data_IF_418904933610
#
_entry.id   IF_418904933610
#
_cell.length_a   1.000
_cell.length_b   1.000
_cell.length_c   1.000
_cell.angle_alpha   90.00
_cell.angle_beta   90.00
_cell.angle_gamma   90.00
#
_symmetry.space_group_name_H-M   'P 1'
#
loop_
_entity.id
_entity.type
_entity.pdbx_description
1 polymer ?
#
# COMPACT_ATOMS: atom_id res chain seq x y z
N UNK A 1 21.82 -2.37 -57.95
CA UNK A 1 21.14 -2.77 -58.89
C UNK A 1 20.23 -4.19 -58.78
N UNK A 2 19.31 -4.29 -58.92
CA UNK A 2 18.35 -5.27 -58.34
C UNK A 2 17.10 -4.86 -58.02
N UNK A 3 15.69 -4.51 -59.07
CA UNK A 3 15.00 -4.51 -58.40
C UNK A 3 14.01 -5.92 -58.22
N UNK A 4 13.25 -6.34 -57.28
CA UNK A 4 12.40 -7.65 -57.06
C UNK A 4 11.29 -7.03 -56.80
N UNK A 5 10.25 -7.12 -57.88
CA UNK A 5 8.79 -6.92 -58.00
C UNK A 5 7.98 -8.17 -57.70
N UNK A 6 7.26 -8.29 -56.53
CA UNK A 6 6.61 -9.63 -56.56
C UNK A 6 5.20 -9.01 -56.90
N UNK A 7 4.64 -9.30 -57.86
CA UNK A 7 3.55 -9.22 -58.16
C UNK A 7 2.28 -10.85 -57.26
N UNK A 8 0.98 -9.67 -56.97
CA UNK A 8 -0.14 -10.50 -56.23
C UNK A 8 -1.10 -10.24 -57.66
N UNK A 9 -1.84 -11.14 -57.98
CA UNK A 9 -1.89 -11.68 -58.51
C UNK A 9 -3.33 -13.69 -57.60
N UNK A 10 -5.00 -12.60 -57.88
CA UNK A 10 -5.84 -13.59 -57.25
C UNK A 10 -6.53 -15.25 -58.06
N UNK A 11 -6.49 -15.97 -56.55
CA UNK A 11 -7.67 -16.96 -56.96
C UNK A 11 -8.82 -16.73 -56.26
N UNK A 12 -9.87 -16.57 -57.23
CA UNK A 12 -11.29 -16.66 -57.19
C UNK A 12 -11.98 -18.16 -56.59
N UNK A 13 -13.05 -18.29 -56.09
CA UNK A 13 -14.21 -19.44 -56.37
C UNK A 13 -13.86 -20.95 -56.05
N UNK A 14 -15.06 -21.34 -55.41
CA UNK A 14 -16.33 -22.12 -55.91
C UNK A 14 -16.83 -22.16 -54.41
N UNK A 15 -18.45 -21.84 -54.34
CA UNK A 15 -19.17 -22.28 -53.87
C UNK A 15 -20.11 -23.50 -53.74
N UNK A 16 -19.84 -24.73 -53.04
CA UNK A 16 -21.03 -25.76 -53.03
C UNK A 16 -22.03 -25.93 -51.63
N UNK A 17 -23.04 -25.56 -51.81
CA UNK A 17 -23.92 -25.84 -50.88
C UNK A 17 -24.66 -26.85 -50.87
N UNK A 18 -24.34 -27.70 -49.57
CA UNK A 18 -25.82 -28.76 -49.27
C UNK A 18 -26.43 -28.93 -47.98
N UNK A 19 -27.58 -28.57 -47.64
CA UNK A 19 -28.33 -28.78 -46.93
C UNK A 19 -29.43 -29.65 -46.63
N UNK A 20 -28.96 -30.55 -45.93
CA UNK A 20 -30.59 -31.23 -44.67
C UNK A 20 -30.87 -32.99 -45.01
N UNK A 21 -30.86 -33.35 -43.86
CA UNK A 21 -31.83 -34.23 -43.56
C UNK A 21 -31.04 -35.10 -42.87
N UNK A 22 -31.45 -36.36 -41.51
CA UNK A 22 -32.36 -35.97 -40.60
C UNK A 22 -32.87 -37.32 -40.35
N UNK A 23 -32.38 -37.57 -38.83
CA UNK A 23 -32.94 -38.94 -38.21
C UNK A 23 -32.01 -39.30 -37.06
N UNK A 24 -32.48 -38.91 -35.66
CA UNK A 24 -32.59 -40.08 -34.71
C UNK A 24 -31.11 -40.92 -33.93
N UNK A 25 -30.86 -40.35 -33.13
CA UNK A 25 -31.20 -41.19 -31.54
C UNK A 25 -30.15 -40.35 -30.78
N UNK A 26 -31.49 -40.30 -29.50
CA UNK A 26 -30.52 -40.68 -28.18
C UNK A 26 -28.99 -40.13 -27.37
N UNK A 27 -28.83 -38.81 -26.79
CA UNK A 27 -27.98 -38.31 -25.61
C UNK A 27 -28.71 -38.78 -24.19
N UNK A 28 -27.99 -39.29 -23.91
CA UNK A 28 -28.41 -39.85 -22.57
C UNK A 28 -28.61 -38.91 -21.69
N UNK A 29 -29.88 -39.36 -20.20
CA UNK A 29 -30.35 -37.73 -19.19
C UNK A 29 -28.87 -37.60 -18.89
N UNK A 30 -28.74 -35.98 -19.10
CA UNK A 30 -27.86 -35.54 -18.30
C UNK A 30 -28.52 -35.24 -17.11
N UNK A 31 -28.25 -36.25 -16.17
CA UNK A 31 -28.38 -36.13 -14.29
C UNK A 31 -28.47 -34.64 -13.92
N UNK A 32 -29.47 -34.01 -14.55
CA UNK A 32 -29.43 -32.77 -13.39
C UNK A 32 -29.40 -33.53 -11.85
N UNK A 33 -27.73 -33.41 -11.34
CA UNK A 33 -27.83 -33.48 -10.00
C UNK A 33 -29.12 -32.41 -8.85
N UNK A 34 -29.45 -32.84 -8.77
CA UNK A 34 -30.04 -31.93 -7.33
C UNK A 34 -29.83 -31.28 -6.85
N UNK A 35 -29.19 -29.96 -6.83
CA UNK A 35 -28.83 -29.11 -5.78
C UNK A 35 -29.11 -29.72 -4.76
N UNK A 36 -28.91 -31.13 -3.46
CA UNK A 36 -28.51 -31.22 -2.61
C UNK A 36 -28.01 -29.94 -1.67
N UNK A 37 -28.61 -29.36 -1.04
CA UNK A 37 -28.52 -28.09 -0.37
C UNK A 37 -26.74 -27.96 0.14
N UNK A 38 -26.10 -27.23 -0.46
CA UNK A 38 -24.86 -26.73 -0.21
C UNK A 38 -24.61 -26.79 1.47
N UNK A 39 -24.82 -27.82 2.16
CA UNK A 39 -24.39 -27.06 3.92
C UNK A 39 -23.22 -26.54 3.53
N UNK A 40 -23.25 -25.40 4.64
CA UNK A 40 -23.01 -24.52 5.04
C UNK A 40 -21.65 -25.39 5.42
N UNK A 41 -20.19 -25.24 5.40
CA UNK A 41 -19.42 -25.83 5.95
C UNK A 41 -19.43 -25.00 7.39
N UNK A 42 -19.67 -26.36 8.09
CA UNK A 42 -19.36 -25.80 10.15
C UNK A 42 -18.74 -24.75 9.86
N UNK A 43 -19.15 -23.25 10.11
CA UNK A 43 -17.87 -22.08 10.21
C UNK A 43 -16.93 -22.56 10.95
N UNK A 44 -15.90 -23.01 10.04
CA UNK A 44 -14.96 -23.12 11.19
C UNK A 44 -14.59 -22.14 12.09
N UNK A 45 -14.91 -22.54 13.84
CA UNK A 45 -14.53 -21.07 14.32
C UNK A 45 -13.31 -21.12 14.47
N UNK A 46 -12.66 -20.06 13.85
CA UNK A 46 -11.20 -18.89 13.65
C UNK A 46 -10.98 -19.17 14.86
N UNK A 47 -10.59 -20.56 15.68
CA UNK A 47 -9.85 -20.20 16.77
C UNK A 47 -8.84 -19.49 17.20
N UNK A 48 -8.78 -18.57 17.91
CA UNK A 48 -7.91 -17.38 17.66
C UNK A 48 -6.65 -17.87 17.81
N UNK A 49 -5.96 -17.40 16.91
CA UNK A 49 -4.44 -17.79 16.78
C UNK A 49 -4.14 -16.45 17.86
N UNK A 50 -3.32 -16.81 19.03
CA UNK A 50 -2.71 -16.74 19.72
C UNK A 50 -2.04 -15.37 19.27
N UNK A 51 -1.95 -14.21 19.96
CA UNK A 51 -1.89 -12.85 19.46
C UNK A 51 -0.10 -13.12 18.87
N UNK A 52 0.60 -12.34 17.90
CA UNK A 52 1.77 -12.63 17.44
C UNK A 52 2.57 -11.76 18.66
N UNK A 53 3.56 -12.56 18.82
CA UNK A 53 4.78 -11.55 19.91
C UNK A 53 4.95 -10.83 19.01
N UNK A 54 4.94 -9.78 20.41
CA UNK A 54 5.97 -8.09 19.63
C UNK A 54 6.83 -8.30 18.97
N UNK A 55 6.63 -7.05 17.84
CA UNK A 55 7.58 -7.03 16.69
C UNK A 55 8.53 -6.61 17.27
N UNK A 56 9.87 -6.87 16.54
CA UNK A 56 11.22 -6.87 17.05
C UNK A 56 12.12 -6.09 15.65
N UNK A 57 13.43 -5.44 15.93
CA UNK A 57 13.84 -4.98 14.87
C UNK A 57 14.34 -6.10 13.65
N UNK A 58 14.43 -7.12 14.02
CA UNK A 58 14.97 -8.40 13.42
C UNK A 58 13.68 -9.08 12.56
N UNK A 59 12.48 -8.88 13.06
CA UNK A 59 11.55 -9.09 12.45
C UNK A 59 11.49 -7.98 11.18
N UNK A 60 11.73 -6.89 11.26
CA UNK A 60 11.71 -5.42 10.46
C UNK A 60 12.99 -5.90 9.68
N UNK A 61 14.05 -6.53 10.04
CA UNK A 61 15.00 -6.59 9.24
C UNK A 61 14.99 -7.67 7.90
N UNK A 62 14.49 -8.80 8.57
CA UNK A 62 13.44 -9.80 7.87
C UNK A 62 12.74 -9.43 6.63
N UNK A 63 11.87 -8.69 7.03
CA UNK A 63 10.94 -8.46 5.92
C UNK A 63 11.35 -6.84 4.39
N UNK A 64 11.97 -6.78 5.45
CA UNK A 64 13.07 -5.52 4.08
C UNK A 64 14.21 -6.35 3.48
N UNK A 65 14.91 -7.69 4.20
CA UNK A 65 15.85 -8.54 3.09
C UNK A 65 14.60 -9.62 2.44
N UNK A 66 13.54 -9.63 2.42
CA UNK A 66 12.41 -10.21 1.89
C UNK A 66 11.70 -9.85 0.57
N UNK A 67 11.67 -8.33 0.93
CA UNK A 67 11.12 -7.91 -0.31
C UNK A 67 11.96 -6.57 -0.98
N UNK A 68 13.23 -6.57 -0.72
CA UNK A 68 13.96 -5.41 -0.68
C UNK A 68 15.42 -6.19 -1.33
N UNK A 69 15.49 -7.22 -1.02
CA UNK A 69 16.92 -7.91 -1.09
C UNK A 69 18.16 -7.08 -0.39
N UNK A 70 19.11 -7.32 -0.63
CA UNK A 70 20.46 -6.44 -0.25
C UNK A 70 20.06 -4.58 -0.88
N UNK A 71 19.17 -4.38 -0.96
CA UNK A 71 19.36 -2.90 -2.51
C UNK A 71 19.38 -2.26 -1.03
N UNK A 72 18.39 -2.09 0.45
CA UNK A 72 18.44 -0.96 1.67
C UNK A 72 18.77 -2.03 2.65
N UNK A 73 19.33 -1.35 3.48
CA UNK A 73 20.04 -1.14 5.08
C UNK A 73 18.92 -0.50 6.31
N UNK A 74 18.73 -1.09 7.17
CA UNK A 74 17.95 -0.40 7.90
C UNK A 74 19.37 0.72 8.36
N UNK A 75 18.45 2.10 8.55
CA UNK A 75 19.16 3.04 9.13
C UNK A 75 19.36 2.96 11.04
N UNK A 76 20.03 2.26 11.33
CA UNK A 76 20.42 2.32 13.46
C UNK A 76 20.76 3.52 13.64
N UNK A 77 20.50 4.96 13.02
CA UNK A 77 20.73 5.73 13.31
C UNK A 77 19.31 6.71 14.04
N UNK A 78 18.49 5.76 14.04
CA UNK A 78 16.87 6.49 14.44
C UNK A 78 16.37 5.70 14.92
N UNK A 79 15.21 5.98 15.83
CA UNK A 79 14.08 5.66 17.08
C UNK A 79 12.96 6.05 16.80
N UNK A 80 11.87 5.22 16.30
CA UNK A 80 11.66 4.07 16.93
C UNK A 80 12.73 3.52 15.27
N UNK A 81 13.67 2.38 15.38
CA UNK A 81 13.88 1.84 14.51
C UNK A 81 12.86 1.11 13.33
N UNK A 82 11.31 1.07 13.36
CA UNK A 82 10.88 0.92 12.54
C UNK A 82 9.33 0.98 13.22
N UNK A 83 8.09 1.42 12.40
CA UNK A 83 6.94 1.60 13.00
C UNK A 83 6.20 0.37 12.01
N UNK A 84 4.87 0.62 12.81
CA UNK A 84 3.66 -0.57 12.80
C UNK A 84 2.42 0.19 12.47
N UNK A 85 1.59 0.19 11.43
CA UNK A 85 0.24 0.64 11.45
C UNK A 85 -0.36 0.63 9.70
N UNK A 86 -1.83 0.77 9.98
CA UNK A 86 -2.22 0.69 8.57
C UNK A 86 -1.70 1.62 7.55
N UNK A 87 -0.88 1.53 7.29
CA UNK A 87 -0.59 2.85 6.33
C UNK A 87 -1.39 2.94 4.90
N UNK A 88 -1.85 1.75 4.48
CA UNK A 88 -2.46 1.68 3.14
C UNK A 88 -3.94 1.78 3.37
N UNK A 89 -4.55 1.83 4.36
CA UNK A 89 -5.74 1.59 4.85
C UNK A 89 -7.17 0.61 4.38
N UNK A 90 -6.42 -0.54 4.06
CA UNK A 90 -6.92 -1.66 4.30
C UNK A 90 -7.43 -2.64 5.48
N UNK A 91 -6.81 -1.69 6.35
CA UNK A 91 -6.83 -3.02 8.13
C UNK A 91 -6.25 -3.48 8.51
N UNK A 92 -5.46 -3.77 7.70
CA UNK A 92 -4.01 -4.56 7.91
C UNK A 92 -2.72 -4.06 7.96
N UNK A 93 -1.97 -4.05 9.00
CA UNK A 93 -0.77 -3.49 9.79
C UNK A 93 0.17 -4.27 8.88
N UNK A 94 1.00 -2.58 8.28
CA UNK A 94 1.97 -2.34 7.56
C UNK A 94 3.33 -2.42 8.33
N UNK A 95 4.36 -2.71 7.68
CA UNK A 95 5.80 -1.74 8.42
C UNK A 95 6.06 -0.70 7.35
N UNK A 96 6.82 0.50 8.41
CA UNK A 96 7.65 1.06 7.98
C UNK A 96 8.90 1.24 8.37
N UNK A 97 10.32 1.48 7.97
CA UNK A 97 11.45 1.45 8.37
C UNK A 97 12.22 2.22 7.67
N UNK A 98 12.80 3.20 8.37
CA UNK A 98 14.05 4.38 7.73
C UNK A 98 15.12 3.13 7.41
N UNK A 99 15.45 3.19 6.26
CA UNK A 99 16.31 2.68 5.44
C UNK A 99 17.44 3.53 4.42
N UNK A 100 18.75 2.81 4.31
CA UNK A 100 19.36 3.57 3.26
C UNK A 100 19.94 2.70 2.44
N UNK A 101 20.32 3.19 0.72
CA UNK A 101 20.46 2.54 -0.45
C UNK A 101 21.80 2.25 -0.06
N UNK A 102 22.26 0.67 -0.57
CA UNK A 102 23.10 0.28 -0.80
C UNK A 102 23.77 0.70 -2.12
N UNK A 103 24.55 1.61 -1.83
CA UNK A 103 25.48 2.88 -3.25
C UNK A 103 25.69 1.89 -4.32
N UNK A 104 26.11 0.42 -4.16
CA UNK A 104 26.56 -0.87 -5.14
C UNK A 104 25.63 -1.04 -5.89
N UNK A 105 24.40 -0.69 -4.97
CA UNK A 105 23.24 -2.00 -5.70
C UNK A 105 22.35 -0.37 -6.44
N UNK A 106 22.71 0.72 -6.22
CA UNK A 106 21.65 2.18 -7.03
C UNK A 106 21.07 1.45 -8.67
N UNK A 107 21.59 0.97 -9.21
CA UNK A 107 20.96 0.66 -10.52
C UNK A 107 19.51 -0.68 -10.71
N UNK A 108 19.68 -1.26 -9.14
CA UNK A 108 18.72 -2.25 -9.15
C UNK A 108 17.32 -1.44 -8.33
N UNK A 109 17.84 -1.01 -7.27
CA UNK A 109 16.90 0.19 -6.52
C UNK A 109 16.12 1.26 -7.77
N UNK A 110 16.53 1.72 -8.35
CA UNK A 110 16.04 2.62 -9.68
C UNK A 110 15.68 1.22 -11.05
N UNK A 111 15.84 0.49 -11.06
CA UNK A 111 15.03 -0.53 -12.16
C UNK A 111 13.79 0.09 -12.24
N UNK A 112 13.36 -0.05 -13.29
CA UNK A 112 11.58 -0.17 -13.43
C UNK A 112 11.13 -1.56 -13.48
N UNK A 113 12.40 -2.65 -13.18
CA UNK A 113 12.18 -4.25 -13.40
C UNK A 113 12.20 -4.29 -11.79
N UNK A 114 12.28 -3.56 -11.01
CA UNK A 114 12.06 -3.60 -9.63
C UNK A 114 10.93 -4.10 -8.56
N UNK A 115 11.17 -5.00 -8.27
CA UNK A 115 9.32 -5.94 -7.50
C UNK A 115 8.78 -4.17 -6.08
N UNK A 116 9.22 -3.29 -6.44
CA UNK A 116 9.32 -1.99 -5.34
C UNK A 116 8.83 -1.09 -6.15
N UNK A 117 8.12 0.25 -5.54
CA UNK A 117 7.80 1.54 -6.09
C UNK A 117 8.98 2.47 -5.00
N UNK A 118 9.15 2.96 -6.40
CA UNK A 118 9.97 4.18 -5.89
C UNK A 118 9.17 5.71 -5.84
N UNK A 119 9.49 6.57 -4.27
CA UNK A 119 8.52 8.20 -4.76
C UNK A 119 8.62 8.36 -3.64
N UNK A 120 8.53 9.80 -3.96
CA UNK A 120 9.07 11.26 -3.50
C UNK A 120 7.40 11.28 -2.91
N UNK A 121 7.09 11.39 -1.65
CA UNK A 121 5.77 11.80 -1.10
C UNK A 121 5.67 13.44 -1.53
N UNK A 122 6.31 14.29 -1.36
CA UNK A 122 7.01 15.82 -1.57
C UNK A 122 6.22 16.17 -3.15
N UNK A 123 6.57 15.05 -3.90
CA UNK A 123 6.10 15.55 -5.41
C UNK A 123 5.22 15.36 -6.01
N UNK A 124 4.20 14.29 -4.64
CA UNK A 124 2.34 13.89 -5.37
C UNK A 124 1.72 14.53 -5.64
N UNK A 125 1.23 14.73 -6.75
CA UNK A 125 0.32 15.54 -7.87
C UNK A 125 -0.97 15.25 -6.94
N UNK A 126 -1.87 15.65 -6.54
CA UNK A 126 -3.41 14.96 -6.39
C UNK A 126 -4.23 16.21 -7.10
N UNK A 127 -5.34 15.28 -7.69
CA UNK A 127 -6.51 15.89 -8.11
C UNK A 127 -7.35 16.90 -7.44
N UNK A 128 -7.73 17.61 -7.91
CA UNK A 128 -8.51 19.14 -7.54
C UNK A 128 -9.60 18.21 -7.07
N UNK A 129 -10.13 18.53 -6.06
CA UNK A 129 -11.82 17.85 -5.59
C UNK A 129 -12.63 18.16 -5.99
N UNK A 130 -12.61 19.70 -6.63
CA UNK A 130 -13.69 20.44 -6.78
C UNK A 130 -13.63 20.33 -8.41
N UNK A 131 -13.10 19.81 -9.51
CA UNK A 131 -13.19 19.43 -10.75
C UNK A 131 -13.15 17.67 -11.18
N UNK A 132 -14.68 18.12 -11.79
CA UNK A 132 -14.82 16.24 -12.03
C UNK A 132 -13.91 15.43 -12.87
N UNK A 133 -13.04 16.46 -14.31
CA UNK A 133 -12.46 15.61 -15.02
C UNK A 133 -10.97 16.64 -14.95
N UNK A 134 -9.85 16.03 -14.44
CA UNK A 134 -8.79 16.47 -14.44
C UNK A 134 -7.49 15.45 -15.55
N UNK A 135 -7.10 16.22 -16.19
CA UNK A 135 -5.93 15.38 -16.80
C UNK A 135 -4.51 15.58 -16.04
N UNK A 136 -3.87 14.68 -15.48
CA UNK A 136 -2.73 15.14 -14.46
C UNK A 136 -2.09 14.73 -15.05
N UNK A 137 -0.69 15.64 -15.11
CA UNK A 137 0.72 15.90 -16.04
C UNK A 137 0.90 14.04 -15.42
N UNK A 138 1.99 13.46 -16.67
CA UNK A 138 2.61 11.95 -16.09
C UNK A 138 3.41 12.10 -14.57
N UNK A 139 3.74 11.67 -13.99
CA UNK A 139 4.54 11.47 -12.77
C UNK A 139 6.24 11.53 -13.60
N UNK A 140 7.36 12.17 -12.94
CA UNK A 140 8.32 12.11 -13.34
C UNK A 140 9.12 11.11 -13.00
N UNK A 141 9.60 10.07 -13.18
CA UNK A 141 10.31 8.94 -12.59
C UNK A 141 11.63 9.49 -11.33
N UNK A 142 11.00 8.85 -10.03
CA UNK A 142 11.59 9.28 -9.06
C UNK A 142 13.12 8.25 -8.91
N UNK A 143 14.42 8.91 -8.90
CA UNK A 143 15.66 8.25 -8.86
C UNK A 143 15.78 8.90 -7.19
N UNK A 144 16.44 7.32 -6.47
CA UNK A 144 17.28 7.60 -5.54
C UNK A 144 18.82 7.57 -5.54
N UNK A 145 19.52 8.40 -4.96
CA UNK A 145 20.67 8.56 -4.95
C UNK A 145 21.48 7.93 -3.90
N UNK A 146 22.75 8.19 -4.38
CA UNK A 146 23.71 8.03 -3.26
C UNK A 146 23.80 8.16 -1.70
N UNK A 147 23.44 8.02 -0.68
CA UNK A 147 23.50 8.15 0.82
C UNK A 147 22.11 9.14 1.07
N UNK A 148 21.06 9.17 0.44
CA UNK A 148 19.90 9.60 0.67
C UNK A 148 19.58 8.79 1.90
N UNK A 149 18.75 9.75 2.64
CA UNK A 149 17.79 9.11 3.88
C UNK A 149 16.31 8.41 2.77
N UNK A 150 16.29 7.17 3.40
CA UNK A 150 14.84 6.95 2.66
C UNK A 150 14.08 6.22 4.04
N UNK A 151 12.43 6.08 3.93
CA UNK A 151 11.45 5.02 4.14
C UNK A 151 11.04 3.76 3.16
N UNK A 152 11.19 2.89 3.60
CA UNK A 152 10.56 2.06 3.50
C UNK A 152 9.12 1.35 3.85
N UNK A 153 7.93 1.36 3.14
CA UNK A 153 6.99 0.85 3.78
C UNK A 153 6.50 -0.29 2.97
N UNK A 154 6.18 -1.53 3.75
CA UNK A 154 6.24 -3.03 3.58
C UNK A 154 4.25 -3.21 3.57
N UNK A 155 3.67 -3.16 2.50
CA UNK A 155 1.95 -3.78 3.09
C UNK A 155 1.86 -4.86 3.54
N UNK A 156 0.53 -4.72 4.32
CA UNK A 156 0.58 -6.25 4.96
C UNK A 156 -0.51 -6.97 3.61
N UNK A 157 -0.54 -8.45 4.56
CA UNK A 157 -1.31 -9.41 4.25
C UNK A 157 -2.22 -10.31 5.32
N UNK A 158 -3.48 -10.54 4.85
CA UNK A 158 -3.36 -11.35 5.82
C UNK A 158 -3.30 -12.99 5.47
N UNK A 159 -3.19 -13.80 6.94
CA UNK A 159 -3.25 -13.74 8.21
C UNK A 159 -1.98 -12.96 9.01
N UNK A 160 -0.72 -12.62 8.54
CA UNK A 160 0.51 -12.71 8.88
C UNK A 160 0.71 -11.29 9.20
N UNK A 161 -0.39 -9.93 8.77
CA UNK A 161 0.17 -8.52 8.12
C UNK A 161 1.24 -8.72 7.58
N UNK A 162 1.92 -7.63 7.56
CA UNK A 162 3.59 -7.25 7.26
C UNK A 162 4.57 -7.96 7.58
N UNK A 163 4.23 -8.96 8.37
CA UNK A 163 5.22 -10.43 8.96
C UNK A 163 5.02 -11.66 8.07
N UNK A 164 3.95 -11.77 7.09
CA UNK A 164 3.47 -13.23 6.21
C UNK A 164 4.54 -12.83 5.47
N UNK A 165 4.88 -13.97 4.85
CA UNK A 165 5.61 -14.27 3.80
C UNK A 165 5.49 -13.72 2.59
N UNK A 166 4.22 -13.99 2.11
CA UNK A 166 3.14 -13.12 1.12
C UNK A 166 3.36 -11.59 0.71
N UNK A 167 3.77 -10.95 2.06
CA UNK A 167 3.59 -9.55 2.23
C UNK A 167 4.79 -9.05 0.92
N UNK A 168 4.82 -9.30 0.00
CA UNK A 168 5.40 -8.38 -0.87
C UNK A 168 5.58 -7.28 -1.33
N UNK A 169 4.55 -6.29 -0.95
CA UNK A 169 4.10 -5.17 -2.15
C UNK A 169 4.76 -4.14 -0.94
N UNK A 170 6.31 -3.82 -1.55
CA UNK A 170 7.14 -2.29 -1.15
C UNK A 170 7.50 -0.95 -1.32
N UNK A 171 7.38 -0.27 -0.58
CA UNK A 171 7.77 0.90 -1.42
C UNK A 171 9.36 1.80 -0.46
N UNK A 172 10.16 2.44 -1.30
CA UNK A 172 11.27 3.52 -1.03
C UNK A 172 10.71 4.93 -1.21
N UNK A 173 10.27 5.55 -0.11
CA UNK A 173 9.90 6.77 -0.15
C UNK A 173 11.19 7.82 0.01
N UNK A 174 11.51 8.83 -0.57
CA UNK A 174 12.49 9.68 -0.25
C UNK A 174 11.99 10.50 0.73
N UNK A 175 12.81 10.88 1.91
CA UNK A 175 12.48 11.75 3.05
C UNK A 175 13.75 12.44 3.07
N UNK A 176 13.44 13.62 3.99
CA UNK A 176 14.57 14.42 4.71
C UNK A 176 15.09 13.83 5.95
N UNK A 177 14.72 13.74 6.37
CA UNK A 177 14.84 12.93 8.30
C UNK A 177 13.70 11.94 8.68
N UNK A 178 14.20 10.65 9.10
CA UNK A 178 13.12 9.56 10.16
C UNK A 178 13.35 10.06 11.37
N UNK A 179 13.86 11.23 11.69
CA UNK A 179 13.73 11.54 13.12
C UNK A 179 12.02 12.05 13.70
N UNK A 180 11.22 11.52 14.83
CA UNK A 180 10.07 11.64 15.45
C UNK A 180 9.25 11.04 14.70
N UNK A 181 9.94 9.76 13.86
CA UNK A 181 8.25 8.98 13.21
C UNK A 181 7.48 8.26 14.20
N UNK A 182 6.52 8.47 13.63
CA UNK A 182 4.94 7.97 14.38
C UNK A 182 4.01 7.69 14.00
N UNK A 183 3.44 6.41 13.77
CA UNK A 183 2.47 6.12 13.59
C UNK A 183 1.20 6.70 13.99
N UNK A 184 0.07 7.38 13.24
CA UNK A 184 -0.69 7.87 14.11
C UNK A 184 -2.18 7.91 13.05
N UNK A 185 -3.37 7.41 13.94
CA UNK A 185 -4.60 7.50 13.38
C UNK A 185 -4.56 8.82 12.47
N UNK A 186 -5.56 8.66 11.75
CA UNK A 186 -5.69 9.12 10.63
C UNK A 186 -6.62 10.28 10.87
N UNK A 187 -7.79 10.11 11.45
CA UNK A 187 -8.76 10.76 12.34
C UNK A 187 -8.27 11.74 13.42
N UNK A 188 -7.09 11.71 14.08
CA UNK A 188 -6.90 12.62 14.71
C UNK A 188 -6.09 14.00 13.85
N UNK A 189 -5.29 13.61 12.83
CA UNK A 189 -5.13 14.58 11.90
C UNK A 189 -6.25 15.40 10.99
N UNK A 190 -6.77 16.62 11.74
CA UNK A 190 -7.77 17.23 11.34
C UNK A 190 -7.70 17.91 10.05
N UNK A 191 -6.60 17.58 9.46
CA UNK A 191 -6.58 18.23 7.96
C UNK A 191 -6.17 17.46 6.98
N UNK A 192 -6.44 16.01 7.15
CA UNK A 192 -6.06 15.08 5.88
C UNK A 192 -7.09 14.73 4.57
N UNK A 193 -8.34 15.41 5.20
CA UNK A 193 -9.89 15.89 4.42
C UNK A 193 -9.64 16.98 3.25
N UNK A 194 -8.54 17.78 3.64
CA UNK A 194 -8.29 18.66 2.85
C UNK A 194 -7.52 18.81 1.56
N UNK A 195 -6.15 17.58 1.88
CA UNK A 195 -4.86 17.22 0.64
C UNK A 195 -5.64 16.14 0.04
N UNK A 196 -6.31 15.10 0.56
CA UNK A 196 -7.15 13.91 -0.37
C UNK A 196 -7.99 14.27 -1.22
N UNK A 197 -8.65 14.80 -1.25
CA UNK A 197 -9.41 15.50 -1.96
C UNK A 197 -11.17 14.94 -1.42
N UNK A 198 -11.94 15.03 -2.11
CA UNK A 198 -13.47 14.48 -1.11
C UNK A 198 -13.25 12.90 -1.32
N UNK A 199 -12.62 11.94 -1.67
CA UNK A 199 -12.19 10.90 -1.76
C UNK A 199 -12.15 10.16 -0.06
N UNK A 200 -11.76 10.69 0.71
CA UNK A 200 -12.29 10.22 2.44
C UNK A 200 -13.98 9.77 2.59
N UNK A 201 -14.02 8.85 2.11
CA UNK A 201 -15.54 8.56 2.28
C UNK A 201 -16.12 8.58 3.68
N UNK A 202 -17.05 8.25 4.40
CA UNK A 202 -17.30 8.17 5.98
C UNK A 202 -16.60 7.33 6.56
N UNK A 203 -16.15 7.18 7.26
CA UNK A 203 -14.66 5.59 7.59
C UNK A 203 -13.45 6.13 7.88
N UNK A 204 -13.22 7.18 8.62
CA UNK A 204 -11.76 7.09 9.09
C UNK A 204 -10.95 6.43 9.71
N UNK A 205 -10.64 5.04 8.92
CA UNK A 205 -9.53 4.33 9.26
C UNK A 205 -8.39 4.03 8.49
N UNK A 206 -7.53 3.45 9.31
CA UNK A 206 -5.52 3.63 9.18
C UNK A 206 -5.27 4.90 10.34
N UNK A 207 -3.92 4.58 9.52
CA UNK A 207 -2.86 5.21 9.88
C UNK A 207 -1.94 6.37 9.03
N UNK A 208 -1.29 7.35 9.64
CA UNK A 208 -0.16 8.05 8.92
C UNK A 208 1.14 8.52 9.60
N UNK A 209 1.77 8.50 8.93
CA UNK A 209 3.06 8.47 9.54
C UNK A 209 3.70 9.84 9.31
N UNK A 210 3.53 10.39 10.66
CA UNK A 210 3.98 11.76 11.29
C UNK A 210 5.51 11.58 11.18
N UNK A 211 6.16 12.70 10.48
CA UNK A 211 7.52 13.20 10.52
C UNK A 211 7.61 14.59 10.66
N UNK A 212 8.81 14.57 10.79
CA UNK A 212 9.40 16.22 10.25
C UNK A 212 10.55 16.58 9.03
N UNK A 213 9.86 17.20 8.07
CA UNK A 213 10.94 17.47 6.57
C UNK A 213 11.14 18.73 6.88
N UNK A 214 12.27 19.23 6.42
CA UNK A 214 13.25 20.18 6.77
C UNK A 214 12.58 21.27 7.66
N UNK A 215 12.46 20.72 8.77
CA UNK A 215 11.99 21.63 9.84
C UNK A 215 10.14 21.82 9.88
N UNK A 216 9.67 21.31 8.90
CA UNK A 216 8.24 21.69 8.62
C UNK A 216 7.65 20.18 9.44
N UNK A 217 6.67 19.95 10.56
CA UNK A 217 5.95 18.93 11.18
C UNK A 217 5.09 18.27 10.16
N UNK A 218 4.67 17.45 9.46
CA UNK A 218 3.52 17.15 8.79
C UNK A 218 3.45 15.48 8.95
N UNK A 219 2.45 14.73 8.10
CA UNK A 219 2.68 13.44 8.15
C UNK A 219 2.69 12.61 6.19
N UNK A 220 3.18 11.59 6.12
CA UNK A 220 2.71 11.21 4.90
C UNK A 220 1.83 9.72 5.07
N UNK A 221 0.69 10.29 4.28
CA UNK A 221 -0.20 9.11 4.28
C UNK A 221 -0.68 8.67 2.46
N UNK A 222 -1.48 7.50 2.31
CA UNK A 222 -1.70 6.87 1.18
C UNK A 222 -2.89 7.93 0.64
N UNK A 223 -2.90 7.63 -0.19
CA UNK A 223 -3.82 8.60 -1.81
C UNK A 223 -4.40 7.48 -1.86
N UNK A 224 -4.69 6.15 -1.90
CA UNK A 224 -5.63 5.16 -2.91
C UNK A 224 -4.23 4.20 -3.81
N UNK A 225 -3.59 5.08 -4.61
CA UNK A 225 -2.28 4.45 -5.08
C UNK A 225 -1.00 4.91 -4.84
N UNK A 226 -1.20 6.07 -3.88
CA UNK A 226 0.47 6.38 -3.46
C UNK A 226 0.72 6.76 -2.56
N UNK A 227 2.17 7.30 -1.82
CA UNK A 227 2.35 7.84 -0.76
C UNK A 227 2.43 9.45 -0.94
N UNK A 228 1.46 10.50 -0.35
CA UNK A 228 1.80 12.31 -0.15
C UNK A 228 2.38 12.49 1.09
N UNK A 229 3.08 13.82 1.18
CA UNK A 229 3.19 14.16 2.50
C UNK A 229 2.06 15.49 2.17
N UNK A 230 1.67 15.82 3.61
CA UNK A 230 1.36 17.33 4.20
C UNK A 230 1.72 17.56 4.79
N UNK A 231 1.49 18.54 5.47
CA UNK A 231 1.99 19.36 6.45
C UNK A 231 0.71 19.59 7.61
N UNK A 232 1.17 19.66 9.16
CA UNK A 232 0.54 19.90 10.00
C UNK A 232 0.41 21.19 10.42
N UNK A 233 -0.65 21.97 10.20
CA UNK A 233 -1.00 23.34 10.93
C UNK A 233 -0.71 23.44 11.99
N UNK A 234 0.14 24.41 12.07
CA UNK A 234 0.26 25.15 13.90
C UNK A 234 -0.80 24.98 14.83
N UNK A 235 -1.84 25.39 14.63
CA UNK A 235 -2.96 25.18 15.32
C UNK A 235 -3.44 23.62 15.55
N UNK A 236 -2.78 22.32 15.53
CA UNK A 236 -3.09 21.36 15.17
C UNK A 236 -2.08 20.34 16.59
N UNK A 237 -0.80 21.08 16.40
CA UNK A 237 0.19 20.33 17.00
C UNK A 237 0.07 20.52 18.60
N UNK A 238 -0.80 20.85 18.85
CA UNK A 238 -1.15 20.92 20.98
C UNK A 238 -2.00 19.96 20.99
N UNK A 239 -3.15 19.59 19.67
CA UNK A 239 -4.44 18.68 20.54
C UNK A 239 -4.14 17.19 20.84
N UNK A 240 -3.31 16.76 19.94
CA UNK A 240 -2.99 15.57 20.07
C UNK A 240 -2.11 15.01 21.01
N UNK A 241 -1.32 16.06 22.01
CA UNK A 241 -0.87 15.51 23.39
C UNK A 241 -1.94 15.68 24.59
N UNK A 242 -3.11 16.53 24.51
CA UNK A 242 -3.96 17.31 25.48
C UNK A 242 -5.27 16.08 25.88
N UNK A 243 -5.36 15.26 24.90
CA UNK A 243 -6.52 14.08 24.70
C UNK A 243 -6.04 13.17 25.71
N UNK A 244 -5.48 12.73 26.15
CA UNK A 244 -4.87 11.32 26.48
C UNK A 244 -4.76 11.05 27.89
N UNK A 245 -4.64 12.64 28.68
CA UNK A 245 -5.32 12.40 30.23
C UNK A 245 -6.29 13.41 30.60
N UNK A 246 -7.55 12.29 30.94
CA UNK A 246 -7.90 13.46 32.11
C UNK A 246 -8.39 12.25 33.17
N UNK A 247 -7.15 11.91 34.14
CA UNK A 247 -7.60 10.90 35.13
C UNK A 247 -9.13 11.57 35.92
N UNK A 248 -10.03 11.42 36.13
CA UNK A 248 -10.61 11.61 37.00
C UNK A 248 -10.19 12.07 38.47
N UNK A 249 -9.93 12.75 39.79
CA UNK A 249 -9.71 12.69 40.53
C UNK A 249 -10.15 11.96 41.27
N UNK A 250 -9.87 11.08 42.24
CA UNK A 250 -10.56 10.15 42.90
C UNK A 250 -11.70 10.92 44.01
N UNK A 251 -13.00 10.53 44.06
CA UNK A 251 -13.76 11.27 45.00
C UNK A 251 -13.76 10.92 46.21
N UNK A 252 -13.27 11.70 46.95
CA UNK A 252 -12.74 12.23 48.40
C UNK A 252 -13.85 11.24 49.21
N UNK A 253 -13.67 10.20 49.89
CA UNK A 253 -14.78 9.87 50.79
C UNK A 253 -14.66 10.81 52.54
N UNK A 254 -15.73 10.97 52.14
CA UNK A 254 -15.56 11.98 53.84
C UNK A 254 -16.13 10.62 54.88
N UNK A 255 -14.91 10.60 55.94
CA UNK A 255 -15.22 9.88 56.74
C UNK A 255 -16.02 10.53 57.40
N UNK A 256 -17.58 9.50 58.01
CA UNK A 256 -18.01 9.73 59.33
C UNK A 256 -18.02 8.93 60.38
#
# INVERSE_FOLDING_TARGET
>A
MQRSTVVFLPVMSLCLSLSCSGCKNSAPPREEARLDSIRKPPAEQRTGAAPLPPPTVEDARAVLRRVFGEAVILDGGFRPGFIVGDFNRDGIEDLAAPVRPVSSRLTEINSEAANWIVGDPRMAVLPDPKKKLQRLPAPEPVRIAAGESLLAVVHGVVPGNWRDPEAQQGYLLKIASAADMRAYPIRIEGNVNQAAGKGVGPGKRGDVIRQTLNGVHGYIYWTGGKYAWNHTPARYRRAGVAKGRREKPPRAQNDQ
#
